data_IF_216968744080
#
_entry.id   IF_216968744080
#
_cell.length_a   1.000
_cell.length_b   1.000
_cell.length_c   1.000
_cell.angle_alpha   90.00
_cell.angle_beta   90.00
_cell.angle_gamma   90.00
#
_symmetry.space_group_name_H-M   'P 1'
#
loop_
_entity.id
_entity.type
_entity.pdbx_description
1 polymer ?
#
# COMPACT_ATOMS: atom_id res chain seq x y z
N UNK A 1 -24.98 -4.66 -13.66
CA UNK A 1 -24.59 -2.72 -13.19
C UNK A 1 -25.46 -1.97 -12.78
N UNK A 2 -26.96 -2.11 -13.61
CA UNK A 2 -28.24 -1.01 -13.43
C UNK A 2 -28.57 -1.21 -11.94
N UNK A 3 -28.57 -2.08 -11.01
CA UNK A 3 -29.11 -2.37 -9.69
C UNK A 3 -28.09 -2.31 -8.96
N UNK A 4 -26.89 -2.11 -9.48
CA UNK A 4 -25.55 -2.26 -8.12
C UNK A 4 -25.25 -1.33 -7.92
N UNK A 5 -25.08 -0.32 -8.68
CA UNK A 5 -24.46 1.07 -8.79
C UNK A 5 -25.13 1.94 -8.07
N UNK A 6 -26.38 2.08 -7.78
CA UNK A 6 -26.86 3.16 -6.92
C UNK A 6 -26.62 2.27 -5.30
N UNK A 7 -26.73 0.90 -5.52
CA UNK A 7 -26.45 0.98 -4.02
C UNK A 7 -24.97 0.96 -3.61
N UNK A 8 -24.15 0.57 -4.26
CA UNK A 8 -22.32 0.96 -3.90
C UNK A 8 -22.43 2.92 -3.80
N UNK A 9 -23.48 3.53 -4.68
CA UNK A 9 -22.71 5.02 -3.86
C UNK A 9 -23.73 5.42 -2.66
N UNK A 10 -24.97 4.87 -2.67
CA UNK A 10 -25.18 5.11 -1.09
C UNK A 10 -24.90 4.40 -0.27
N UNK A 11 -24.29 3.28 0.16
CA UNK A 11 -23.07 2.73 0.69
C UNK A 11 -21.51 3.57 0.77
N UNK A 12 -21.31 4.37 -0.54
CA UNK A 12 -20.52 5.39 0.18
C UNK A 12 -20.08 6.10 0.60
N UNK A 13 -21.57 7.34 0.38
CA UNK A 13 -22.10 8.29 0.93
C UNK A 13 -21.90 8.65 2.72
N UNK A 14 -21.71 7.23 3.10
CA UNK A 14 -21.84 6.92 4.59
C UNK A 14 -20.41 6.55 4.51
N UNK A 15 -19.60 6.74 4.09
CA UNK A 15 -18.03 7.16 4.18
C UNK A 15 -17.45 7.92 4.67
N UNK A 16 -18.82 9.16 5.54
CA UNK A 16 -18.21 10.23 6.60
C UNK A 16 -17.21 10.23 7.17
N UNK A 17 -16.35 10.81 8.15
CA UNK A 17 -15.37 10.82 8.45
C UNK A 17 -15.83 10.90 9.88
N UNK A 18 -17.10 10.87 10.64
CA UNK A 18 -17.48 10.68 11.54
C UNK A 18 -18.84 9.43 12.11
N UNK A 19 -18.59 8.61 11.19
CA UNK A 19 -19.05 7.10 11.63
C UNK A 19 -18.15 6.33 11.84
N UNK A 20 -18.33 5.78 13.05
CA UNK A 20 -18.19 4.72 14.18
C UNK A 20 -17.26 3.96 13.54
N UNK A 21 -15.94 3.49 13.82
CA UNK A 21 -15.18 2.04 13.20
C UNK A 21 -15.56 0.76 12.60
N UNK A 22 -17.10 0.30 13.41
CA UNK A 22 -17.88 -0.41 13.58
C UNK A 22 -18.53 -0.39 12.02
N UNK A 23 -18.81 0.51 11.77
CA UNK A 23 -19.80 0.94 10.90
C UNK A 23 -19.26 1.32 9.60
N UNK A 24 -17.58 1.77 9.53
CA UNK A 24 -16.66 1.51 8.09
C UNK A 24 -16.49 0.35 8.09
N UNK A 25 -16.32 -0.32 8.97
CA UNK A 25 -15.90 -2.03 9.08
C UNK A 25 -17.11 -2.66 8.10
N UNK A 26 -18.68 -2.56 8.36
CA UNK A 26 -19.61 -2.91 8.16
C UNK A 26 -19.48 -2.48 6.86
N UNK A 27 -19.23 -1.31 5.93
CA UNK A 27 -19.49 -0.54 4.85
C UNK A 27 -18.41 -1.21 4.21
N UNK A 28 -17.14 -1.37 4.69
CA UNK A 28 -15.93 -2.29 3.33
C UNK A 28 -16.86 -3.37 3.23
N UNK A 29 -17.22 -4.15 4.34
CA UNK A 29 -17.60 -5.77 4.10
C UNK A 29 -18.57 -5.59 2.91
N UNK A 30 -19.83 -4.42 3.19
CA UNK A 30 -21.07 -4.86 2.15
C UNK A 30 -20.87 -4.32 0.78
N UNK A 31 -19.36 -3.49 0.50
CA UNK A 31 -19.17 -3.08 -0.50
C UNK A 31 -18.06 -3.81 -1.18
N UNK A 32 -17.23 -4.41 -0.60
CA UNK A 32 -16.32 -5.46 -0.99
C UNK A 32 -17.21 -7.15 -1.45
N UNK A 33 -18.48 -7.28 -0.85
CA UNK A 33 -19.24 -8.34 -1.55
C UNK A 33 -19.74 -8.26 -2.56
N UNK A 34 -20.12 -7.09 -2.98
CA UNK A 34 -20.57 -6.69 -3.61
C UNK A 34 -20.29 -6.71 -5.30
N UNK A 35 -18.28 -5.91 -4.68
CA UNK A 35 -17.26 -6.11 -5.77
C UNK A 35 -17.15 -7.55 -6.19
N UNK A 36 -17.30 -8.20 -4.86
CA UNK A 36 -16.76 -10.25 -5.23
C UNK A 36 -17.83 -10.38 -5.96
N UNK A 37 -19.06 -10.46 -6.00
CA UNK A 37 -19.75 -11.19 -7.08
C UNK A 37 -19.68 -10.76 -8.52
N UNK A 38 -19.59 -9.17 -8.34
CA UNK A 38 -19.80 -8.71 -10.10
C UNK A 38 -18.53 -9.04 -10.61
N UNK A 39 -17.15 -8.94 -9.57
CA UNK A 39 -16.06 -9.55 -10.85
C UNK A 39 -16.15 -11.03 -10.93
N UNK A 40 -16.76 -11.92 -10.08
CA UNK A 40 -16.80 -12.99 -10.60
C UNK A 40 -17.79 -13.56 -11.23
N UNK A 41 -19.26 -12.85 -11.69
CA UNK A 41 -19.90 -12.24 -13.07
C UNK A 41 -19.07 -11.72 -14.43
N UNK A 42 -17.92 -11.19 -14.44
CA UNK A 42 -16.83 -10.94 -15.08
C UNK A 42 -17.29 -9.72 -15.73
N UNK A 43 -17.73 -8.59 -14.88
CA UNK A 43 -18.23 -7.13 -14.61
C UNK A 43 -17.22 -6.35 -13.69
N UNK A 44 -15.95 -6.05 -14.50
CA UNK A 44 -15.29 -5.47 -14.43
C UNK A 44 -15.10 -3.47 -13.83
N UNK A 45 -16.59 -3.20 -14.38
CA UNK A 45 -17.41 -1.95 -14.01
C UNK A 45 -17.07 -1.54 -12.43
N UNK A 46 -16.92 -2.92 -11.43
CA UNK A 46 -16.98 -2.48 -9.88
C UNK A 46 -15.49 -1.72 -9.87
N UNK A 47 -14.48 -2.41 -10.69
CA UNK A 47 -12.65 -1.92 -10.06
C UNK A 47 -13.06 -0.41 -10.72
N UNK A 48 -13.28 0.35 -11.93
CA UNK A 48 -13.51 1.29 -12.41
C UNK A 48 -14.56 1.92 -11.65
N UNK A 49 -15.37 1.47 -10.76
CA UNK A 49 -15.77 2.63 -10.11
C UNK A 49 -15.46 2.84 -8.93
N UNK A 50 -14.38 1.92 -8.07
CA UNK A 50 -13.23 2.52 -7.11
C UNK A 50 -12.62 3.09 -7.62
N UNK A 51 -11.82 3.00 -8.86
CA UNK A 51 -10.64 3.65 -9.35
C UNK A 51 -11.34 5.44 -9.32
N UNK A 52 -12.51 5.36 -10.03
CA UNK A 52 -13.35 7.00 -10.31
C UNK A 52 -13.05 7.50 -9.06
N UNK A 53 -13.76 6.35 -8.05
CA UNK A 53 -13.99 7.19 -6.79
C UNK A 53 -12.56 7.79 -5.96
N UNK A 54 -11.65 6.72 -6.21
CA UNK A 54 -10.47 6.73 -5.78
C UNK A 54 -9.79 8.28 -5.89
N UNK A 55 -9.51 8.48 -7.41
CA UNK A 55 -9.55 10.18 -7.93
C UNK A 55 -10.27 10.84 -7.50
N UNK A 56 -11.45 11.02 -7.39
CA UNK A 56 -12.30 11.55 -6.85
C UNK A 56 -12.09 12.47 -5.60
N UNK A 57 -11.28 11.38 -4.75
CA UNK A 57 -11.76 11.84 -3.57
C UNK A 57 -9.75 12.48 -3.32
N UNK A 58 -9.45 13.96 -3.19
CA UNK A 58 -7.94 13.96 -3.38
C UNK A 58 -7.31 13.89 -1.68
N UNK A 59 -8.21 14.44 -0.54
CA UNK A 59 -6.77 14.98 0.38
C UNK A 59 -7.69 13.79 1.77
N UNK A 60 -8.79 12.75 1.46
CA UNK A 60 -9.53 12.05 2.57
C UNK A 60 -8.70 11.01 2.46
N UNK A 61 -7.39 10.56 3.38
CA UNK A 61 -7.00 9.35 3.11
C UNK A 61 -7.76 8.34 4.33
N UNK A 62 -8.65 8.48 4.74
CA UNK A 62 -9.48 7.67 5.12
C UNK A 62 -10.56 7.13 4.99
N UNK A 63 -11.19 7.84 3.81
CA UNK A 63 -11.83 7.86 2.47
C UNK A 63 -11.45 6.63 1.47
N UNK A 64 -9.75 7.02 1.04
CA UNK A 64 -9.26 6.54 0.39
C UNK A 64 -8.93 4.67 1.33
N UNK A 65 -8.70 5.07 2.26
CA UNK A 65 -8.54 3.66 2.67
C UNK A 65 -9.86 3.03 2.93
N UNK A 66 -10.86 2.99 2.89
CA UNK A 66 -11.96 2.25 3.38
C UNK A 66 -12.48 2.05 1.50
N UNK A 67 -11.87 3.00 0.39
CA UNK A 67 -12.37 2.24 -0.87
C UNK A 67 -11.29 1.26 -1.01
N UNK A 68 -10.37 1.51 -0.84
CA UNK A 68 -8.93 0.55 -1.08
C UNK A 68 -9.41 -0.78 -0.30
N UNK A 69 -9.95 -0.72 0.85
CA UNK A 69 -9.94 -2.03 1.70
C UNK A 69 -11.29 -2.77 0.99
N UNK A 70 -12.61 -1.89 0.56
CA UNK A 70 -13.45 -2.47 0.01
C UNK A 70 -12.69 -3.36 -0.94
N UNK A 71 -12.29 -2.93 -2.48
CA UNK A 71 -11.18 -3.51 -3.17
C UNK A 71 -11.18 -4.67 -2.92
N UNK A 72 -9.89 -4.78 -2.17
CA UNK A 72 -8.61 -5.56 -1.58
C UNK A 72 -10.16 -7.09 -1.09
N UNK A 73 -11.35 -6.57 0.02
CA UNK A 73 -11.88 -7.29 0.40
C UNK A 73 -12.84 -8.13 -1.00
N UNK A 74 -12.87 -7.00 -2.01
CA UNK A 74 -13.29 -8.37 -3.12
C UNK A 74 -12.37 -8.99 -3.72
N UNK A 75 -10.99 -8.89 -4.00
CA UNK A 75 -10.28 -10.30 -4.20
C UNK A 75 -9.59 -10.91 -3.49
N UNK A 76 -9.76 -10.89 -2.30
CA UNK A 76 -8.42 -11.12 -1.40
C UNK A 76 -8.83 -13.27 -1.72
N UNK A 77 -10.47 -13.62 -1.50
CA UNK A 77 -10.12 -15.11 -1.98
C UNK A 77 -10.24 -15.83 -3.46
N UNK A 78 -10.02 -15.06 -4.31
CA UNK A 78 -10.15 -15.27 -5.38
C UNK A 78 -8.61 -15.88 -5.95
N UNK A 79 -8.69 -17.10 -6.69
CA UNK A 79 -7.02 -17.54 -7.18
C UNK A 79 -7.29 -17.08 -8.54
N UNK A 80 -8.05 -16.65 -9.39
CA UNK A 80 -7.69 -15.73 -10.65
C UNK A 80 -9.18 -15.13 -10.38
N UNK A 81 -8.58 -13.47 -11.47
CA UNK A 81 -9.72 -12.57 -11.79
C UNK A 81 -9.61 -11.98 -13.42
N UNK A 82 -9.65 -12.97 -13.89
CA UNK A 82 -9.74 -12.86 -15.16
C UNK A 82 -10.07 -11.52 -16.11
N UNK A 83 -11.41 -11.14 -15.61
CA UNK A 83 -12.34 -9.69 -15.83
C UNK A 83 -11.37 -8.78 -15.35
N UNK A 84 -10.30 -8.48 -14.71
CA UNK A 84 -9.39 -7.64 -14.66
C UNK A 84 -7.78 -7.62 -15.04
N UNK A 85 -7.74 -8.50 -16.12
CA UNK A 85 -6.48 -8.52 -16.67
C UNK A 85 -6.01 -7.40 -17.77
N UNK A 86 -7.42 -7.01 -18.23
CA UNK A 86 -7.13 -5.72 -19.71
C UNK A 86 -6.93 -5.00 -18.66
N UNK A 87 -7.16 -4.44 -17.44
CA UNK A 87 -7.22 -3.44 -16.31
C UNK A 87 -6.11 -3.35 -15.48
N UNK A 88 -5.66 -4.33 -14.94
CA UNK A 88 -4.19 -4.43 -13.87
C UNK A 88 -3.47 -3.89 -13.99
N UNK A 89 -2.93 -3.37 -15.26
CA UNK A 89 -1.49 -2.69 -15.64
C UNK A 89 -2.26 -1.43 -14.97
N UNK A 90 -3.35 -0.60 -15.24
CA UNK A 90 -3.88 0.43 -15.02
C UNK A 90 -4.34 0.70 -13.06
N UNK A 91 -4.53 -0.54 -13.01
CA UNK A 91 -4.94 -0.25 -11.36
C UNK A 91 -3.62 -0.30 -10.63
N UNK A 92 -2.66 -1.66 -11.06
CA UNK A 92 -0.88 -1.03 -10.48
C UNK A 92 -0.39 -0.02 -10.41
N UNK A 93 -0.80 0.56 -11.77
CA UNK A 93 0.11 2.13 -11.58
C UNK A 93 -0.78 2.69 -10.78
N UNK A 94 -2.13 3.08 -10.51
CA UNK A 94 -2.76 4.13 -9.33
C UNK A 94 -2.53 3.10 -8.22
N UNK A 95 -2.38 2.43 -8.03
CA UNK A 95 -2.15 2.41 -6.32
C UNK A 95 -0.89 2.60 -5.85
N UNK A 96 0.11 2.38 -6.92
CA UNK A 96 2.01 2.66 -6.96
C UNK A 96 1.50 4.24 -6.74
N UNK A 97 1.12 5.21 -7.42
CA UNK A 97 0.35 6.49 -7.29
C UNK A 97 0.08 7.25 -6.49
N UNK A 98 -0.76 6.48 -5.78
CA UNK A 98 -1.66 6.94 -4.31
C UNK A 98 -0.59 6.48 -2.94
N UNK A 99 0.10 5.26 -3.34
CA UNK A 99 1.25 5.09 -2.20
C UNK A 99 2.58 6.01 -2.05
N UNK A 100 2.68 6.45 -3.07
CA UNK A 100 3.59 7.68 -3.46
C UNK A 100 3.47 9.00 -2.79
N UNK A 101 2.29 9.12 -2.25
CA UNK A 101 1.67 10.05 -1.57
C UNK A 101 1.01 9.90 -0.41
N UNK A 102 1.11 8.79 0.09
CA UNK A 102 0.38 8.82 1.56
C UNK A 102 1.50 9.22 2.42
N UNK A 103 0.94 10.04 3.75
CA UNK A 103 1.58 10.00 4.57
C UNK A 103 0.48 9.05 6.10
N UNK A 104 -0.65 8.84 5.92
CA UNK A 104 -1.33 8.30 6.66
C UNK A 104 -0.74 6.45 6.47
N UNK A 105 -0.53 6.01 7.57
CA UNK A 105 0.23 4.82 7.70
C UNK A 105 -0.25 3.79 7.54
N UNK A 106 -2.43 3.80 8.23
CA UNK A 106 -3.32 3.04 7.83
C UNK A 106 -3.69 2.73 6.28
N UNK A 107 -3.55 3.59 5.55
CA UNK A 107 -3.75 3.49 4.19
C UNK A 107 -2.30 3.08 3.35
N UNK A 108 -1.09 3.47 3.78
CA UNK A 108 -0.15 2.64 3.33
C UNK A 108 0.14 1.36 3.57
N UNK A 109 -0.85 0.67 4.73
CA UNK A 109 -0.45 -0.58 5.00
C UNK A 109 -1.82 -1.07 4.06
N UNK A 110 -3.21 -0.56 3.52
CA UNK A 110 -4.07 -1.41 3.04
C UNK A 110 -3.65 -1.37 1.88
N UNK A 111 -3.26 -0.65 0.85
CA UNK A 111 -2.51 -0.24 -0.44
C UNK A 111 -1.42 -1.39 -0.87
N UNK A 112 -0.40 -1.60 0.29
CA UNK A 112 0.64 -2.26 0.03
C UNK A 112 0.21 -3.90 0.12
N UNK A 113 -1.00 -4.09 1.11
CA UNK A 113 -1.35 -5.69 1.32
C UNK A 113 -2.72 -5.89 0.26
N UNK A 114 -2.81 -5.00 -0.22
CA UNK A 114 -3.85 -5.05 -1.68
C UNK A 114 -2.72 -5.27 -3.04
N UNK A 115 -1.93 -4.42 -3.32
CA UNK A 115 -0.82 -5.09 -3.91
C UNK A 115 0.12 -6.11 -3.74
N UNK A 116 0.10 -6.57 -2.70
CA UNK A 116 0.80 -7.64 -2.03
C UNK A 116 -0.46 -8.86 -2.87
N UNK A 117 -1.55 -8.89 -2.57
CA UNK A 117 -2.65 -9.84 -2.89
C UNK A 117 -2.56 -9.46 -5.07
N UNK A 118 -2.59 -8.29 -5.54
CA UNK A 118 -2.21 -8.69 -6.48
C UNK A 118 -1.36 -9.40 -7.25
N UNK A 119 -0.18 -8.79 -6.90
CA UNK A 119 0.89 -9.22 -7.45
C UNK A 119 1.73 -11.36 -7.35
N UNK A 120 -0.03 -11.77 -6.39
CA UNK A 120 0.45 -13.22 -6.24
C UNK A 120 -0.76 -13.43 -7.62
N UNK A 121 -1.84 -12.85 -7.81
CA UNK A 121 -2.26 -12.79 -9.10
C UNK A 121 -2.01 -12.82 -10.69
N UNK A 122 -1.02 -11.55 -10.17
CA UNK A 122 -0.64 -11.03 -11.36
C UNK A 122 0.45 -10.67 -11.33
N UNK A 123 1.76 -11.85 -11.41
CA UNK A 123 2.63 -11.87 -10.94
C UNK A 123 3.65 -10.79 -12.09
N UNK A 124 3.68 -10.99 -13.36
CA UNK A 124 3.79 -10.29 -14.76
C UNK A 124 3.60 -8.75 -14.53
N UNK A 125 3.04 -8.38 -14.02
CA UNK A 125 2.25 -6.93 -14.23
C UNK A 125 2.75 -6.10 -12.54
N UNK A 126 3.19 -6.72 -11.81
CA UNK A 126 3.88 -6.75 -10.48
C UNK A 126 5.09 -6.30 -10.62
N UNK A 127 6.04 -7.28 -11.55
CA UNK A 127 7.24 -6.96 -11.95
C UNK A 127 7.70 -5.79 -12.40
N UNK A 128 7.32 -4.74 -13.43
CA UNK A 128 7.34 -3.98 -13.72
C UNK A 128 7.43 -2.33 -12.33
N UNK A 129 6.16 -2.83 -11.78
CA UNK A 129 6.30 -1.90 -10.66
C UNK A 129 7.20 -2.16 -9.91
N UNK A 130 7.59 -3.51 -9.32
CA UNK A 130 8.20 -4.15 -8.22
C UNK A 130 9.51 -2.62 -7.45
N UNK A 131 10.74 -2.01 -7.96
CA UNK A 131 11.01 -2.03 -7.57
C UNK A 131 10.58 -0.12 -6.60
N UNK A 132 9.61 0.41 -7.58
CA UNK A 132 8.57 1.80 -7.36
C UNK A 132 7.97 1.23 -5.39
N UNK A 133 7.55 0.12 -5.79
CA UNK A 133 7.04 -0.20 -4.51
C UNK A 133 7.67 -0.43 -3.24
N UNK A 134 8.97 -1.35 -3.82
CA UNK A 134 10.13 -1.42 -2.34
C UNK A 134 10.73 -0.35 -1.88
N UNK A 135 10.65 0.82 -3.00
CA UNK A 135 11.90 1.79 -2.71
C UNK A 135 10.97 2.71 -1.57
N UNK A 136 9.87 3.02 -1.82
CA UNK A 136 8.71 3.54 -0.84
C UNK A 136 8.48 2.93 0.01
N UNK A 137 8.39 1.65 0.33
CA UNK A 137 7.97 0.66 1.59
C UNK A 137 9.05 0.44 2.39
N UNK A 138 10.52 0.85 1.81
CA UNK A 138 12.05 0.70 2.42
C UNK A 138 12.38 2.57 3.16
N UNK A 139 11.86 3.26 2.15
CA UNK A 139 11.50 4.37 2.69
C UNK A 139 10.52 4.31 4.48
N UNK A 140 9.78 4.44 4.25
CA UNK A 140 8.89 3.63 5.50
C UNK A 140 9.72 3.14 6.69
N UNK A 141 10.44 2.18 6.53
CA UNK A 141 10.99 1.54 7.25
C UNK A 141 12.00 2.28 7.86
N UNK A 142 12.48 3.18 7.35
CA UNK A 142 14.10 3.98 7.81
C UNK A 142 13.19 5.12 8.43
N UNK A 143 12.43 5.38 7.57
CA UNK A 143 11.36 6.80 8.62
C UNK A 143 11.63 6.99 10.19
N UNK A 144 11.55 8.10 10.81
CA UNK A 144 11.74 8.40 12.27
C UNK A 144 10.06 8.13 12.54
N UNK A 145 9.78 6.52 12.22
CA UNK A 145 8.12 6.57 12.57
C UNK A 145 7.47 6.42 14.03
N UNK A 146 6.64 6.99 14.05
CA UNK A 146 6.08 6.99 16.34
C UNK A 146 5.86 5.60 16.56
N UNK A 147 5.60 4.75 15.55
CA UNK A 147 5.45 3.12 16.09
C UNK A 147 5.78 1.99 15.45
N UNK A 148 6.71 1.26 16.49
CA UNK A 148 7.41 -0.01 16.06
C UNK A 148 6.18 -1.40 15.47
N UNK A 149 5.08 -1.00 15.50
CA UNK A 149 3.62 -1.61 14.74
C UNK A 149 4.36 -1.44 13.40
N UNK A 150 4.67 0.17 12.61
CA UNK A 150 4.95 0.11 11.31
C UNK A 150 5.99 -0.36 10.50
N UNK A 151 6.76 0.06 11.59
CA UNK A 151 8.69 -0.73 11.17
C UNK A 151 8.12 -2.41 11.45
N UNK A 152 7.64 -3.38 11.90
CA UNK A 152 7.06 -4.24 11.69
C UNK A 152 6.66 -4.83 10.61
N UNK A 153 5.29 -4.28 10.06
CA UNK A 153 4.79 -4.13 9.40
C UNK A 153 5.49 -4.27 8.16
N UNK A 154 6.58 -3.14 7.62
CA UNK A 154 6.84 -2.71 6.52
C UNK A 154 7.85 -3.89 6.08
N UNK A 155 8.47 -4.47 7.38
CA UNK A 155 9.96 -5.55 7.70
C UNK A 155 8.78 -6.76 6.73
N UNK A 156 7.72 -7.09 7.73
CA UNK A 156 7.24 -8.43 7.05
C UNK A 156 6.40 -7.89 5.69
N UNK A 157 5.84 -6.97 5.35
CA UNK A 157 5.61 -6.67 3.66
C UNK A 157 6.78 -7.00 2.71
N UNK A 158 8.11 -6.42 3.00
CA UNK A 158 9.10 -6.48 2.54
C UNK A 158 9.61 -7.94 2.07
N UNK A 159 9.42 -8.57 3.26
CA UNK A 159 9.71 -10.30 3.09
C UNK A 159 8.55 -10.77 1.86
N UNK A 160 7.70 -10.48 2.49
CA UNK A 160 6.35 -10.98 1.46
C UNK A 160 6.76 -10.93 0.10
N UNK A 161 7.58 -9.93 -0.52
CA UNK A 161 7.90 -9.62 -1.72
C UNK A 161 9.04 -10.44 -2.04
N UNK A 162 9.36 -11.04 -1.44
CA UNK A 162 10.77 -12.25 -1.91
C UNK A 162 10.84 -12.63 -2.80
N UNK A 163 9.78 -13.70 -3.64
CA UNK A 163 10.20 -14.31 -4.62
C UNK A 163 10.72 -12.99 -5.98
N UNK A 164 9.93 -11.73 -6.10
CA UNK A 164 10.60 -10.72 -6.64
C UNK A 164 11.78 -10.51 -6.66
N UNK A 165 12.46 -10.58 -5.55
CA UNK A 165 13.78 -9.86 -5.14
C UNK A 165 14.75 -11.31 -6.06
N UNK A 166 13.94 -12.21 -5.75
CA UNK A 166 15.16 -13.33 -6.46
C UNK A 166 15.42 -12.87 -8.20
N UNK A 167 14.11 -12.98 -8.79
CA UNK A 167 13.63 -12.63 -10.09
C UNK A 167 14.30 -11.45 -10.59
N UNK A 168 14.74 -10.39 -9.64
CA UNK A 168 14.71 -8.72 -10.41
C UNK A 168 16.53 -8.61 -9.67
N UNK A 169 17.18 -9.88 -9.32
CA UNK A 169 18.41 -9.73 -8.91
C UNK A 169 19.46 -8.54 -9.06
N UNK A 170 19.14 -7.84 -10.41
CA UNK A 170 19.82 -7.28 -10.77
C UNK A 170 19.60 -5.66 -10.40
N UNK A 171 17.91 -5.10 -10.61
CA UNK A 171 17.57 -4.19 -9.55
C UNK A 171 17.95 -4.21 -8.20
N UNK A 172 17.50 -5.55 -7.64
CA UNK A 172 17.81 -5.36 -6.13
C UNK A 172 19.04 -5.15 -5.56
N UNK A 173 20.28 -5.29 -6.33
CA UNK A 173 21.38 -4.86 -6.09
C UNK A 173 21.54 -3.26 -6.38
N UNK A 174 21.13 -2.71 -7.54
CA UNK A 174 21.12 -1.38 -7.64
C UNK A 174 20.73 -0.63 -6.29
N UNK A 175 19.36 -1.37 -6.10
CA UNK A 175 18.69 -0.78 -5.02
C UNK A 175 19.35 -0.75 -3.57
N UNK A 176 20.17 -1.66 -3.30
CA UNK A 176 20.91 -1.94 -1.86
C UNK A 176 22.10 -1.17 -2.15
N UNK A 177 22.63 -0.71 -3.58
CA UNK A 177 23.71 0.31 -3.15
C UNK A 177 23.41 2.22 -2.96
N UNK A 178 22.08 1.90 -3.79
CA UNK A 178 21.51 3.23 -3.33
C UNK A 178 21.23 3.57 -1.88
N UNK A 179 20.88 1.97 -1.30
CA UNK A 179 20.23 2.15 0.17
C UNK A 179 21.69 2.45 1.14
N UNK A 180 22.65 1.81 0.96
CA UNK A 180 23.38 2.39 1.40
C UNK A 180 24.28 3.87 1.15
N UNK A 181 24.17 4.20 0.11
CA UNK A 181 24.99 5.23 -0.35
C UNK A 181 23.88 6.43 0.37
N UNK A 182 22.78 6.07 0.83
CA UNK A 182 21.87 6.74 1.57
C UNK A 182 21.86 6.91 3.41
N UNK A 183 22.73 5.66 3.45
CA UNK A 183 23.00 5.18 4.92
C UNK A 183 24.17 6.08 5.25
N UNK A 184 25.59 6.06 4.20
CA UNK A 184 26.92 6.54 4.52
C UNK A 184 26.30 8.85 4.74
N UNK A 185 25.39 8.74 3.66
CA UNK A 185 24.75 9.98 3.47
C UNK A 185 24.41 10.55 4.99
N UNK A 186 23.46 9.99 5.37
CA UNK A 186 22.83 10.08 6.79
C UNK A 186 23.99 10.16 7.85
N UNK A 187 24.90 9.00 7.49
CA UNK A 187 25.94 9.06 9.03
C UNK A 187 26.87 10.14 8.48
N UNK A 188 26.95 10.81 7.68
CA UNK A 188 27.59 11.72 7.61
C UNK A 188 27.23 13.18 8.37
N UNK A 189 25.34 13.60 7.93
CA UNK A 189 25.11 14.48 8.15
C UNK A 189 24.75 14.54 9.85
N UNK A 190 24.70 13.23 10.50
CA UNK A 190 25.26 12.99 12.01
C UNK A 190 26.23 13.82 12.43
N UNK A 191 27.84 13.27 11.68
CA UNK A 191 28.72 13.31 12.28
C UNK A 191 28.86 14.95 12.26
N UNK A 192 28.28 15.58 11.43
CA UNK A 192 28.29 17.64 11.06
C UNK A 192 27.17 18.09 12.12
N UNK A 193 26.23 17.29 12.88
CA UNK A 193 24.79 17.66 13.75
C UNK A 193 25.62 17.21 15.36
N UNK A 194 26.42 16.31 15.00
CA UNK A 194 27.70 16.28 16.74
C UNK A 194 28.26 17.15 17.48
N UNK A 195 27.51 18.27 16.48
CA UNK A 195 28.77 19.57 16.93
C UNK A 195 27.60 19.93 18.45
N UNK A 196 26.52 19.61 18.23
CA UNK A 196 25.36 20.57 18.46
C UNK A 196 24.33 19.92 19.83
N UNK A 197 24.12 18.94 20.09
CA UNK A 197 23.37 18.56 21.41
C UNK A 197 23.46 17.17 21.83
N UNK A 198 23.60 16.47 23.23
CA UNK A 198 23.52 15.47 23.52
C UNK A 198 22.41 14.36 23.69
N UNK A 199 21.45 15.02 23.78
CA UNK A 199 19.95 14.52 24.52
C UNK A 199 19.56 13.02 23.19
N UNK A 200 19.97 13.16 22.19
CA UNK A 200 19.81 12.24 20.98
C UNK A 200 20.02 11.07 20.48
N UNK A 201 21.55 11.09 21.25
CA UNK A 201 22.52 9.85 20.95
C UNK A 201 22.06 8.77 21.32
N UNK A 202 21.42 8.68 22.19
CA UNK A 202 20.81 7.10 23.29
C UNK A 202 19.63 6.56 22.59
N UNK A 203 18.85 7.09 21.91
CA UNK A 203 16.92 7.17 21.07
C UNK A 203 18.28 6.15 19.60
N UNK A 204 19.15 6.54 19.27
CA UNK A 204 19.78 6.69 17.91
C UNK A 204 20.56 5.28 17.10
N UNK A 205 21.38 5.48 18.96
CA UNK A 205 22.13 3.59 18.88
C UNK A 205 21.23 2.25 18.52
N UNK A 206 20.09 2.70 19.71
CA UNK A 206 18.98 1.17 19.57
C UNK A 206 18.83 1.35 18.39
N UNK A 207 18.57 1.90 17.33
CA UNK A 207 18.00 1.75 15.70
C UNK A 207 19.08 1.50 14.46
N UNK A 208 20.08 1.60 14.84
CA UNK A 208 21.49 0.58 13.85
C UNK A 208 21.01 -0.52 14.34
N UNK A 209 21.42 -0.94 15.49
CA UNK A 209 20.85 -2.21 16.03
C UNK A 209 20.00 -2.71 16.04
N UNK A 210 18.98 -2.20 15.35
CA UNK A 210 17.63 -3.40 14.96
C UNK A 210 17.63 -3.55 13.77
N UNK A 211 18.83 -3.19 13.14
CA UNK A 211 19.46 -3.67 11.48
C UNK A 211 19.73 -5.18 11.47
N UNK A 212 20.31 -5.36 12.45
CA UNK A 212 21.59 -6.25 12.99
C UNK A 212 21.11 -7.50 13.23
#
# INVERSE_FOLDING_TARGET
>A
MKLAEPALNVLFEQFQERSHETIRSELVHCIGLIGYVMLNEGEPKFAQWIFDRLNAVRKNDIQKQLLVSAFRHSIQNEHEILCLSDHIQHISEQLKKILESVVHAPLMIVITDTIIDLSRIYPQVFQEIFTDIVDILIGWYIEPLPTDRILEYTAQALHKFRPFWIEQIEATLTLLDHFIEDADNYAQQFENQEQNNDDNMVSFTDKIAALY
#
